data_IF_179069932088
#
_entry.id   IF_179069932088
#
_cell.length_a   1.000
_cell.length_b   1.000
_cell.length_c   1.000
_cell.angle_alpha   90.00
_cell.angle_beta   90.00
_cell.angle_gamma   90.00
#
_symmetry.space_group_name_H-M   'P 1'
#
loop_
_entity.id
_entity.type
_entity.pdbx_description
1 polymer ?
#
# COMPACT_ATOMS: atom_id res chain seq x y z
N UNK A 1 -6.44 -12.57 9.12
CA UNK A 1 -6.66 -11.32 8.52
C UNK A 1 -7.96 -11.57 8.02
N UNK A 2 -8.07 -12.99 8.03
CA UNK A 2 -9.66 -12.99 7.66
C UNK A 2 -11.19 -12.49 8.30
N UNK A 3 -11.93 -11.61 8.13
CA UNK A 3 -12.63 -11.54 6.63
C UNK A 3 -11.67 -11.02 5.33
N UNK A 4 -11.21 -9.24 5.60
CA UNK A 4 -10.42 -8.72 4.66
C UNK A 4 -9.40 -9.22 3.78
N UNK A 5 -8.64 -9.83 4.33
CA UNK A 5 -7.57 -10.99 3.77
C UNK A 5 -7.65 -12.11 3.71
N UNK A 6 -7.77 -13.18 2.73
CA UNK A 6 -7.70 -14.66 2.80
C UNK A 6 -6.12 -14.73 2.60
N UNK A 7 -6.07 -16.62 2.65
CA UNK A 7 -4.89 -16.95 2.17
C UNK A 7 -4.89 -17.14 0.87
N UNK A 8 -3.38 -16.78 0.13
CA UNK A 8 -2.60 -16.96 -1.19
C UNK A 8 -3.40 -15.10 -1.80
N UNK A 9 -4.18 -14.14 -1.42
CA UNK A 9 -3.87 -13.11 -1.68
C UNK A 9 -2.83 -12.05 -1.69
N UNK A 10 -3.18 -11.98 -3.35
CA UNK A 10 -2.02 -10.99 -3.58
C UNK A 10 -2.43 -9.18 -3.13
N UNK A 11 -1.23 -8.99 -2.50
CA UNK A 11 -1.66 -7.64 -1.93
C UNK A 11 -0.38 -6.26 -2.53
N UNK A 12 -0.66 -5.28 -3.03
CA UNK A 12 0.20 -4.39 -3.00
C UNK A 12 0.39 -3.78 -1.89
N UNK A 13 1.54 -2.75 -1.44
CA UNK A 13 1.96 -2.29 -0.54
C UNK A 13 2.81 -1.50 -0.99
N UNK A 14 2.87 0.01 -0.22
CA UNK A 14 3.83 1.44 -0.57
C UNK A 14 4.96 1.25 0.62
N UNK A 15 6.21 1.47 0.43
CA UNK A 15 6.92 2.04 1.34
C UNK A 15 6.70 3.09 2.37
N UNK A 16 6.36 2.61 3.68
CA UNK A 16 5.79 4.13 4.05
C UNK A 16 7.07 4.07 5.73
N UNK A 17 7.52 5.18 6.17
CA UNK A 17 7.74 5.48 7.68
C UNK A 17 7.06 5.13 8.96
N UNK A 18 7.47 4.65 9.80
CA UNK A 18 6.65 4.61 10.93
C UNK A 18 6.26 5.71 11.76
N UNK A 19 6.37 7.06 11.24
CA UNK A 19 5.59 8.29 11.45
C UNK A 19 4.74 8.65 10.51
N UNK A 20 4.42 8.21 9.85
CA UNK A 20 3.52 8.33 8.38
C UNK A 20 2.18 7.19 8.56
N UNK A 21 2.61 6.09 9.26
CA UNK A 21 1.70 5.56 9.56
C UNK A 21 0.68 5.65 10.74
N UNK A 22 -1.09 5.46 10.29
CA UNK A 22 -2.50 6.08 10.95
C UNK A 22 -3.28 4.67 11.41
N UNK A 23 -3.99 5.43 12.18
CA UNK A 23 -5.04 4.14 12.77
C UNK A 23 -5.85 4.27 11.74
N UNK A 24 -5.97 2.26 11.83
CA UNK A 24 -7.04 2.00 10.31
C UNK A 24 -6.18 1.81 8.98
N UNK A 25 -4.51 2.05 9.13
CA UNK A 25 -3.67 1.73 8.12
C UNK A 25 -3.91 -0.22 8.33
N UNK A 26 -3.27 -1.06 7.41
CA UNK A 26 -3.29 -2.41 7.90
C UNK A 26 -1.65 -2.23 7.23
N UNK A 27 -0.81 -2.79 7.92
CA UNK A 27 0.85 -2.55 7.92
C UNK A 27 1.36 -3.88 7.92
N UNK A 28 2.00 -4.49 6.98
CA UNK A 28 3.24 -5.13 6.82
C UNK A 28 4.68 -4.68 7.73
N UNK A 29 5.28 -5.58 8.26
CA UNK A 29 6.19 -5.25 9.28
C UNK A 29 6.73 -6.95 9.87
N UNK A 30 8.39 -5.98 10.22
CA UNK A 30 8.84 -7.32 10.76
C UNK A 30 8.49 -7.61 12.44
N UNK A 31 7.88 -8.98 13.00
CA UNK A 31 7.61 -9.22 13.85
C UNK A 31 9.22 -9.47 14.97
N UNK A 32 8.91 -8.93 16.10
CA UNK A 32 10.07 -8.98 17.31
C UNK A 32 9.99 -11.01 17.33
N UNK A 33 11.03 -10.93 17.37
CA UNK A 33 11.65 -12.55 18.07
C UNK A 33 10.96 -13.11 19.00
N UNK A 34 10.14 -12.14 19.94
CA UNK A 34 8.84 -13.16 20.55
C UNK A 34 7.71 -13.61 20.57
N UNK A 35 7.64 -13.25 18.55
CA UNK A 35 6.40 -13.92 17.88
C UNK A 35 6.84 -15.05 17.51
N UNK A 36 8.33 -15.54 17.58
CA UNK A 36 8.48 -16.72 16.92
C UNK A 36 7.84 -17.14 15.49
N UNK A 37 8.55 -15.90 14.68
CA UNK A 37 7.80 -15.85 13.55
C UNK A 37 9.16 -15.03 12.90
N UNK A 38 9.89 -16.00 12.30
CA UNK A 38 10.60 -15.78 11.02
C UNK A 38 10.42 -15.64 9.92
N UNK A 39 9.31 -14.32 9.89
CA UNK A 39 8.70 -13.95 8.41
C UNK A 39 8.21 -12.21 8.49
N UNK A 40 7.76 -12.00 7.67
CA UNK A 40 6.78 -10.58 7.33
C UNK A 40 5.30 -11.28 8.00
N UNK A 41 5.08 -10.16 8.68
CA UNK A 41 3.46 -10.25 9.43
C UNK A 41 2.73 -9.08 8.64
N UNK A 42 1.70 -9.22 8.67
CA UNK A 42 0.06 -8.24 8.55
C UNK A 42 -0.61 -8.03 9.47
N UNK A 43 -0.57 -6.69 9.67
CA UNK A 43 -1.86 -6.13 11.15
C UNK A 43 -2.61 -4.85 10.78
N UNK A 44 -4.14 -4.73 10.88
CA UNK A 44 -4.62 -3.44 11.19
C UNK A 44 -3.35 -2.37 12.35
N UNK A 45 -3.77 -1.24 12.29
CA UNK A 45 -3.52 -0.27 13.23
C UNK A 45 -4.26 0.10 13.58
N UNK A 46 -4.01 -0.62 15.11
CA UNK A 46 -5.51 0.23 16.04
C UNK A 46 -5.17 1.31 16.89
N UNK A 47 -3.66 1.50 17.14
CA UNK A 47 -3.52 2.69 18.21
C UNK A 47 -2.34 3.16 17.35
N UNK A 48 -1.68 4.10 17.70
CA UNK A 48 -0.66 4.63 17.25
C UNK A 48 0.16 5.62 18.05
N UNK A 49 1.35 6.17 18.24
CA UNK A 49 1.80 7.24 19.56
C UNK A 49 0.81 7.66 20.34
N UNK A 50 0.78 7.54 21.47
CA UNK A 50 0.16 8.43 22.67
C UNK A 50 -0.84 8.20 23.01
N UNK A 51 -1.99 7.29 22.06
CA UNK A 51 -3.07 6.57 21.88
C UNK A 51 -2.85 5.10 23.62
N UNK A 52 -4.39 5.28 23.76
CA UNK A 52 -4.29 4.64 24.80
C UNK A 52 -5.92 3.98 24.61
N UNK A 53 -5.35 2.12 24.26
CA UNK A 53 -5.95 1.34 23.31
C UNK A 53 -6.98 0.32 24.47
N UNK A 54 -7.51 -0.24 24.84
CA UNK A 54 -8.34 -1.00 25.89
C UNK A 54 -9.48 -1.84 25.26
N UNK A 55 -9.35 -3.10 25.85
CA UNK A 55 -11.07 -3.81 25.59
C UNK A 55 -11.23 -4.29 26.71
N UNK A 56 -12.53 -4.02 27.02
CA UNK A 56 -13.98 -3.59 25.88
C UNK A 56 -14.59 -3.13 26.81
N UNK A 57 -15.26 -2.46 26.20
CA UNK A 57 -17.13 -1.53 27.34
C UNK A 57 -17.74 -1.91 27.04
N UNK A 58 -18.50 -3.02 26.50
CA UNK A 58 -19.36 -3.81 26.66
C UNK A 58 -19.17 -4.96 26.75
N UNK A 59 -20.38 -6.30 26.73
CA UNK A 59 -20.25 -7.72 27.10
C UNK A 59 -20.59 -8.43 25.97
N UNK A 60 -20.12 -9.41 25.10
CA UNK A 60 -20.78 -10.31 24.10
C UNK A 60 -20.39 -9.67 22.81
N UNK A 61 -21.71 -9.61 21.53
CA UNK A 61 -21.69 -9.37 20.20
C UNK A 61 -21.87 -7.56 20.44
N UNK A 62 -21.81 -7.00 21.34
CA UNK A 62 -21.75 -5.22 21.24
C UNK A 62 -20.20 -5.11 22.28
N UNK A 63 -19.39 -5.92 22.41
CA UNK A 63 -17.59 -5.54 22.65
C UNK A 63 -17.64 -4.54 21.30
N UNK A 64 -16.35 -3.87 22.06
CA UNK A 64 -16.14 -2.48 21.07
C UNK A 64 -14.41 -2.47 21.79
N UNK A 65 -13.45 -2.19 20.89
CA UNK A 65 -11.89 -1.72 21.57
C UNK A 65 -12.49 0.00 21.87
N UNK A 66 -11.39 0.16 22.79
CA UNK A 66 -11.31 1.96 22.79
C UNK A 66 -10.45 2.21 22.59
N UNK A 67 -9.96 3.84 21.74
CA UNK A 67 -9.00 4.39 21.82
C UNK A 67 -9.20 5.59 22.49
N UNK A 68 -8.58 6.14 23.37
CA UNK A 68 -8.77 7.23 23.55
C UNK A 68 -9.99 7.21 24.65
N UNK A 69 -10.73 6.30 25.02
CA UNK A 69 -11.75 5.81 25.88
C UNK A 69 -13.11 6.05 25.17
N UNK A 70 -12.78 6.30 24.23
CA UNK A 70 -13.58 5.98 22.97
C UNK A 70 -14.26 4.72 21.95
N UNK A 71 -15.17 4.36 21.84
CA UNK A 71 -15.44 2.78 21.63
C UNK A 71 -15.18 3.06 19.79
N UNK A 72 -14.64 2.72 18.64
CA UNK A 72 -14.33 2.22 17.79
C UNK A 72 -15.13 1.26 17.02
N UNK A 73 -15.51 1.76 15.65
CA UNK A 73 -16.43 0.65 14.82
C UNK A 73 -14.91 -0.02 14.06
N UNK A 74 -15.24 -1.18 13.89
CA UNK A 74 -14.82 -1.97 13.19
C UNK A 74 -15.64 -3.24 12.40
N UNK A 75 -15.95 -2.83 11.32
CA UNK A 75 -16.48 -3.47 10.20
C UNK A 75 -15.98 -4.90 9.84
N UNK A 76 -14.92 -4.40 9.76
CA UNK A 76 -13.63 -5.65 8.73
C UNK A 76 -13.41 -6.39 10.34
N UNK A 77 -13.74 -6.75 11.50
CA UNK A 77 -13.71 -8.03 12.31
C UNK A 77 -14.69 -8.97 12.01
N UNK A 78 -13.52 -9.91 12.03
CA UNK A 78 -14.44 -11.43 12.30
C UNK A 78 -15.87 -11.90 13.05
N UNK A 79 -17.03 -11.74 12.37
CA UNK A 79 -18.07 -11.97 13.60
C UNK A 79 -18.53 -10.74 14.14
N UNK A 80 -17.90 -9.39 14.62
CA UNK A 80 -17.74 -8.50 15.22
C UNK A 80 -17.26 -8.99 16.84
N UNK A 81 -16.81 -9.81 16.88
CA UNK A 81 -15.77 -10.34 17.91
C UNK A 81 -14.59 -9.53 18.36
N UNK A 82 -15.06 -8.20 19.47
CA UNK A 82 -13.97 -7.20 19.64
C UNK A 82 -12.86 -7.97 20.01
N UNK A 83 -13.16 -8.96 21.30
CA UNK A 83 -12.59 -9.69 22.40
C UNK A 83 -11.41 -10.44 21.52
N UNK A 84 -12.73 -11.74 21.62
CA UNK A 84 -12.57 -13.00 20.47
C UNK A 84 -11.45 -13.66 21.95
N UNK A 85 -10.52 -13.34 22.39
CA UNK A 85 -9.40 -14.30 23.12
C UNK A 85 -9.72 -14.32 25.35
N UNK A 86 -10.96 -13.10 25.24
CA UNK A 86 -10.99 -12.72 26.48
C UNK A 86 -10.08 -12.47 27.56
N UNK A 87 -9.07 -11.31 26.93
CA UNK A 87 -7.94 -11.09 27.79
C UNK A 87 -8.20 -9.67 27.80
N UNK A 88 -8.22 -9.04 29.58
CA UNK A 88 -8.15 -8.10 29.34
C UNK A 88 -6.62 -7.27 29.08
N UNK A 89 -6.86 -5.78 28.47
CA UNK A 89 -5.72 -4.92 27.77
C UNK A 89 -6.10 -3.33 27.97
N UNK A 90 -5.14 -2.79 28.73
CA UNK A 90 -5.39 -1.14 28.36
C UNK A 90 -3.83 -0.68 28.54
N UNK A 91 -3.37 -0.11 27.41
CA UNK A 91 -2.05 0.00 26.44
C UNK A 91 -2.20 1.81 26.35
N UNK A 92 -1.19 2.86 26.69
CA UNK A 92 -0.80 3.20 26.21
C UNK A 92 0.27 3.10 25.59
N UNK A 93 0.19 3.40 24.17
CA UNK A 93 0.93 3.27 22.87
C UNK A 93 2.71 4.30 22.72
N UNK A 94 3.26 3.80 23.45
CA UNK A 94 4.50 4.82 23.38
C UNK A 94 5.05 5.55 22.01
N UNK A 95 5.19 6.42 22.09
CA UNK A 95 5.91 7.39 21.03
C UNK A 95 6.46 6.35 19.51
N UNK A 96 6.12 6.36 18.53
CA UNK A 96 6.43 5.74 17.07
C UNK A 96 6.76 4.26 17.67
N UNK A 97 5.70 3.83 18.52
CA UNK A 97 5.32 2.46 18.39
C UNK A 97 3.66 2.33 17.61
N UNK A 98 3.34 1.34 17.80
CA UNK A 98 2.08 0.85 16.61
C UNK A 98 1.17 -0.21 17.30
N UNK A 99 -0.05 -0.21 17.69
CA UNK A 99 -1.06 -1.19 18.51
C UNK A 99 -1.49 -2.01 17.65
N UNK A 100 -1.45 -3.48 17.09
CA UNK A 100 -2.14 -4.06 15.93
C UNK A 100 -2.61 -5.03 16.83
N UNK A 101 -3.97 -5.28 15.84
CA UNK A 101 -5.09 -6.33 15.83
C UNK A 101 -5.50 -7.12 14.99
N UNK A 102 -5.32 -8.40 14.86
CA UNK A 102 -5.71 -8.82 13.81
C UNK A 102 -7.44 -9.35 13.39
N UNK A 103 -8.09 -9.03 12.10
CA UNK A 103 -9.37 -9.12 12.02
C UNK A 103 -10.21 -10.10 12.97
N UNK A 104 -9.69 -11.13 12.48
CA UNK A 104 -9.99 -12.90 12.74
C UNK A 104 -9.27 -12.89 14.54
N UNK A 105 -9.87 -11.94 15.83
CA UNK A 105 -9.30 -11.66 16.80
C UNK A 105 -9.24 -13.10 17.67
N UNK A 106 -9.82 -13.87 17.57
CA UNK A 106 -9.98 -15.11 18.29
C UNK A 106 -8.89 -16.30 17.64
N UNK A 107 -8.22 -15.96 16.22
CA UNK A 107 -6.99 -16.96 15.53
C UNK A 107 -6.53 -15.89 14.93
N UNK A 108 -5.85 -14.70 16.10
CA UNK A 108 -4.63 -13.90 15.75
C UNK A 108 -3.31 -13.74 16.80
N UNK A 109 -2.14 -14.26 16.48
CA UNK A 109 -1.46 -13.71 17.68
C UNK A 109 -0.95 -12.63 16.93
N UNK A 110 -1.42 -11.60 17.96
CA UNK A 110 -1.20 -10.18 17.80
C UNK A 110 -0.89 -9.31 19.21
N UNK A 111 -0.37 -7.81 19.21
CA UNK A 111 0.08 -7.25 20.39
C UNK A 111 -0.55 -7.33 21.75
N UNK A 112 -1.94 -8.12 21.93
CA UNK A 112 -2.45 -8.62 22.73
C UNK A 112 -1.75 -9.93 23.84
N UNK A 113 -1.20 -10.51 22.61
CA UNK A 113 0.02 -11.57 23.12
C UNK A 113 1.58 -11.48 24.01
N UNK A 114 1.72 -10.26 23.54
CA UNK A 114 3.33 -9.44 23.99
C UNK A 114 2.88 -8.38 24.68
N UNK A 115 1.95 -8.27 25.34
CA UNK A 115 1.89 -6.94 26.61
C UNK A 115 2.69 -7.44 27.67
N UNK A 116 3.97 -7.82 28.12
CA UNK A 116 4.65 -8.34 28.97
C UNK A 116 6.54 -7.45 28.02
N UNK A 117 5.82 -7.41 26.57
CA UNK A 117 7.06 -6.92 25.91
C UNK A 117 6.37 -5.22 25.33
N UNK A 118 6.89 -4.27 25.94
CA UNK A 118 6.59 -2.62 25.70
C UNK A 118 4.96 -2.36 25.57
N UNK A 119 3.78 -3.22 26.33
CA UNK A 119 2.72 -3.41 25.98
C UNK A 119 2.21 -3.97 24.63
N UNK A 120 2.82 -5.00 24.44
CA UNK A 120 2.54 -5.66 22.91
C UNK A 120 2.88 -4.87 21.76
N UNK A 121 3.32 -3.50 21.90
CA UNK A 121 3.64 -2.64 20.80
C UNK A 121 4.44 -2.83 19.99
N UNK A 122 4.40 -2.31 18.72
CA UNK A 122 5.25 -2.91 17.32
C UNK A 122 5.86 -1.64 17.20
N UNK A 123 7.22 -1.41 17.13
CA UNK A 123 8.22 -0.05 16.80
C UNK A 123 8.09 0.15 15.26
N UNK A 124 7.82 1.30 15.11
CA UNK A 124 7.16 1.79 13.93
C UNK A 124 8.04 2.03 12.80
N UNK A 125 9.31 1.79 13.52
CA UNK A 125 10.99 1.61 12.38
C UNK A 125 10.71 0.01 12.03
N UNK A 126 10.16 -0.95 12.66
CA UNK A 126 9.75 -2.38 12.04
C UNK A 126 9.06 -2.40 10.99
N UNK A 127 8.31 -1.18 10.73
CA UNK A 127 7.15 -1.16 9.44
C UNK A 127 7.97 -1.32 8.10
N UNK A 128 7.87 -2.25 7.38
CA UNK A 128 8.36 -2.15 6.10
C UNK A 128 7.23 -1.66 5.00
N UNK A 129 5.82 -1.27 5.15
CA UNK A 129 5.57 -0.71 4.51
C UNK A 129 3.78 -0.99 4.61
N UNK A 130 3.08 -0.03 4.12
CA UNK A 130 1.20 0.30 4.32
C UNK A 130 0.90 -1.03 2.92
N UNK A 131 -0.20 -1.86 3.28
CA UNK A 131 -0.96 -2.37 1.90
C UNK A 131 -1.82 -1.63 1.56
N UNK A 132 -1.84 -1.50 0.48
CA UNK A 132 -3.13 -0.25 -0.50
C UNK A 132 -4.20 -1.06 -1.44
N UNK A 133 -5.28 -1.16 -0.84
CA UNK A 133 -6.38 -1.38 -1.28
C UNK A 133 -6.33 -1.24 -3.06
N UNK A 134 -5.51 -0.03 -3.44
CA UNK A 134 -5.75 0.85 -4.21
C UNK A 134 -5.27 -0.07 -6.09
N UNK A 135 -5.75 -0.65 -6.70
CA UNK A 135 -5.43 -1.40 -8.20
C UNK A 135 -5.76 -0.35 -8.73
N UNK A 136 -6.21 0.63 -8.93
CA UNK A 136 -6.23 1.20 -10.06
C UNK A 136 -5.13 2.41 -10.69
N UNK A 137 -4.70 2.77 -9.80
CA UNK A 137 -2.88 3.71 -10.11
C UNK A 137 -2.31 3.26 -11.16
N UNK A 138 -2.00 1.78 -10.74
CA UNK A 138 -1.08 0.75 -11.47
C UNK A 138 -1.61 0.58 -13.11
N UNK A 139 -2.79 0.57 -12.96
CA UNK A 139 -4.11 -0.24 -14.11
C UNK A 139 -3.39 1.19 -15.15
N UNK A 140 -4.07 2.31 -14.27
CA UNK A 140 -4.19 3.47 -15.19
C UNK A 140 -2.34 4.34 -15.97
N UNK A 141 -1.64 3.62 -15.31
CA UNK A 141 -0.11 3.91 -15.89
C UNK A 141 0.26 2.67 -16.79
N UNK A 142 -0.45 1.57 -16.55
CA UNK A 142 -0.31 0.73 -17.51
C UNK A 142 -0.63 1.17 -19.43
N UNK A 143 -2.11 1.59 -18.92
CA UNK A 143 -2.81 1.36 -20.02
C UNK A 143 -2.45 3.10 -20.81
N UNK A 144 -1.93 4.17 -19.83
CA UNK A 144 -1.12 5.26 -20.16
C UNK A 144 -0.01 5.12 -20.82
N UNK A 145 0.89 4.09 -20.38
CA UNK A 145 2.25 3.42 -21.15
C UNK A 145 1.87 3.12 -22.79
N UNK A 146 0.84 2.41 -22.84
CA UNK A 146 0.77 1.46 -24.05
C UNK A 146 0.28 2.41 -24.56
N UNK A 147 -0.82 3.79 -24.49
CA UNK A 147 -1.53 4.19 -25.44
C UNK A 147 0.12 5.55 -26.10
N UNK A 148 0.36 5.90 -25.07
CA UNK A 148 2.07 6.68 -25.64
C UNK A 148 3.00 5.58 -26.29
N UNK A 149 2.87 5.00 -25.94
CA UNK A 149 3.91 3.62 -27.30
C UNK A 149 3.54 3.67 -28.33
N UNK A 150 1.89 3.27 -28.62
CA UNK A 150 1.30 3.50 -29.78
C UNK A 150 1.59 5.16 -30.65
N UNK A 151 1.55 6.16 -29.80
CA UNK A 151 1.57 7.48 -30.25
C UNK A 151 2.82 7.94 -30.83
N UNK A 152 4.12 7.34 -29.87
CA UNK A 152 5.06 6.98 -30.66
C UNK A 152 5.65 6.33 -31.52
N UNK A 153 5.08 5.18 -31.50
CA UNK A 153 5.18 4.35 -33.10
C UNK A 153 4.40 5.04 -34.42
N UNK A 154 3.21 5.57 -34.00
CA UNK A 154 3.03 6.39 -34.74
C UNK A 154 3.15 7.81 -35.33
N UNK A 155 3.91 8.26 -34.57
CA UNK A 155 4.59 9.45 -34.75
C UNK A 155 5.63 9.41 -35.93
N UNK A 156 6.61 7.96 -35.11
CA UNK A 156 7.58 7.85 -35.96
C UNK A 156 7.59 7.45 -37.43
N UNK A 157 6.70 6.65 -37.25
CA UNK A 157 5.78 6.15 -39.09
C UNK A 157 5.83 7.24 -39.78
N UNK A 158 5.10 7.86 -39.44
CA UNK A 158 4.59 9.90 -40.17
C UNK A 158 5.88 10.12 -40.34
N UNK A 159 6.93 10.33 -39.42
CA UNK A 159 8.16 11.14 -39.48
C UNK A 159 9.21 10.73 -41.13
N UNK A 160 9.33 9.41 -41.00
CA UNK A 160 10.06 8.36 -41.55
C UNK A 160 8.97 8.73 -43.18
N UNK A 161 7.81 8.33 -43.48
CA UNK A 161 7.24 8.83 -44.63
C UNK A 161 7.55 10.44 -44.68
N UNK A 162 7.25 11.50 -44.02
CA UNK A 162 7.65 12.68 -43.81
C UNK A 162 9.11 13.13 -44.95
N UNK A 163 9.89 12.18 -43.85
CA UNK A 163 11.11 12.59 -44.75
C UNK A 163 11.55 11.79 -46.09
N UNK A 164 11.01 10.46 -46.29
CA UNK A 164 11.18 10.00 -47.48
C UNK A 164 10.74 10.61 -48.65
N UNK A 165 9.63 11.47 -48.46
CA UNK A 165 8.66 12.03 -49.35
C UNK A 165 9.71 13.50 -50.09
N UNK A 166 10.21 14.45 -48.46
CA UNK A 166 11.08 15.30 -48.86
C UNK A 166 12.03 15.03 -49.85
N UNK A 167 12.84 13.90 -49.68
CA UNK A 167 14.02 13.40 -50.42
C UNK A 167 13.82 13.39 -51.78
N UNK A 168 12.46 12.68 -52.40
CA UNK A 168 12.27 12.92 -53.44
C UNK A 168 11.93 13.90 -54.11
N UNK A 169 11.68 14.84 -53.68
CA UNK A 169 11.45 16.42 -54.32
C UNK A 169 12.69 16.83 -54.50
N UNK A 170 13.88 16.59 -53.84
CA UNK A 170 15.24 17.44 -53.73
C UNK A 170 15.24 17.53 -54.94
N UNK A 171 15.58 16.45 -56.25
CA UNK A 171 16.03 16.40 -57.83
C UNK A 171 15.32 16.63 -58.34
N UNK A 172 14.81 17.87 -58.80
CA UNK A 172 14.51 18.80 -59.95
C UNK A 172 14.68 20.28 -59.82
N UNK A 173 15.97 19.85 -59.87
CA UNK A 173 16.78 21.47 -60.55
C UNK A 173 16.52 21.38 -62.19
N UNK A 174 15.89 22.22 -63.10
CA UNK A 174 15.95 22.28 -64.14
C UNK A 174 17.21 22.28 -65.38
N UNK A 175 18.04 21.44 -65.79
CA UNK A 175 19.39 22.08 -66.12
C UNK A 175 19.56 23.41 -66.80
N UNK A 176 20.61 24.69 -66.28
CA UNK A 176 20.71 25.93 -66.59
C UNK A 176 20.68 26.15 -68.45
N UNK A 177 20.06 26.91 -68.76
CA UNK A 177 19.33 27.26 -70.49
C UNK A 177 20.47 27.73 -70.99
N UNK A 178 21.42 27.80 -71.05
CA UNK A 178 22.58 28.75 -72.06
C UNK A 178 23.53 27.64 -72.19
N UNK A 179 24.34 27.60 -73.28
CA UNK A 179 25.93 26.81 -73.77
C UNK A 179 26.44 28.17 -73.81
N UNK A 180 27.63 28.05 -72.60
CA UNK A 180 29.06 28.81 -72.78
C UNK A 180 29.39 28.70 -74.12
N UNK A 181 29.63 29.01 -74.95
CA UNK A 181 30.79 29.44 -76.27
C UNK A 181 31.61 30.34 -75.50
N UNK A 182 33.36 29.93 -75.45
CA UNK A 182 34.46 30.90 -74.76
C UNK A 182 35.28 30.33 -76.08
N UNK A 183 35.34 31.14 -76.67
CA UNK A 183 36.57 31.71 -77.63
C UNK A 183 37.73 30.08 -77.66
#
# INVERSE_FOLDING_TARGET
MRPTYERDDRLIWEHVDGNEVRRGDVVLFTAPESYGVDAPLMKPVIGVGGDRVACCTLVGSQERVTVNGKPIEEPYVYGGDADGVHRPYDVRVPEGRLFLLGDYRANSQDSRFHLDDHGGTVSGDAVQGRVTDDRTAPALWGAALLVGGVLVLVGIGLGIAAFVVRRGNRTQFPPAPWPMQQV
#
